data_IF_989188780747
#
_entry.id   IF_989188780747
#
_cell.length_a   1.000
_cell.length_b   1.000
_cell.length_c   1.000
_cell.angle_alpha   90.00
_cell.angle_beta   90.00
_cell.angle_gamma   90.00
#
_symmetry.space_group_name_H-M   'P 1'
#
loop_
_entity.id
_entity.type
_entity.pdbx_description
1 polymer ?
#
# COMPACT_ATOMS: atom_id res chain seq x y z
N UNK A 1 -10.80 25.49 -19.11
CA UNK A 1 -9.81 24.83 -17.76
C UNK A 1 -8.78 24.96 -17.81
N UNK A 2 -7.76 25.47 -16.94
CA UNK A 2 -6.04 26.06 -16.95
C UNK A 2 -5.80 24.99 -17.60
N UNK A 3 -4.45 24.71 -18.11
CA UNK A 3 -3.97 23.36 -18.13
C UNK A 3 -3.31 23.40 -17.05
N UNK A 4 -3.74 22.03 -16.34
CA UNK A 4 -2.50 21.68 -14.98
C UNK A 4 -1.38 21.33 -15.21
N UNK A 5 0.11 21.78 -14.90
CA UNK A 5 1.45 21.72 -14.90
C UNK A 5 1.68 20.37 -14.86
N UNK A 6 2.83 19.82 -15.42
CA UNK A 6 3.39 18.27 -15.56
C UNK A 6 3.18 17.70 -13.95
N UNK A 7 3.76 18.89 -13.12
CA UNK A 7 4.27 18.68 -11.76
C UNK A 7 3.05 17.76 -11.26
N UNK A 8 1.61 18.50 -11.34
CA UNK A 8 0.42 17.79 -10.77
C UNK A 8 0.24 16.49 -10.07
N UNK A 9 1.23 15.85 -11.75
CA UNK A 9 0.68 14.23 -11.74
C UNK A 9 1.51 13.50 -10.38
N UNK A 10 3.15 13.93 -10.68
CA UNK A 10 3.60 13.67 -9.95
C UNK A 10 3.85 14.14 -8.17
N UNK A 11 2.68 14.90 -7.98
CA UNK A 11 2.72 15.48 -6.64
C UNK A 11 1.61 14.99 -6.41
N UNK A 12 0.18 14.27 -6.78
CA UNK A 12 -0.82 13.75 -6.59
C UNK A 12 -0.28 11.95 -6.15
N UNK A 13 1.13 11.43 -7.05
CA UNK A 13 1.39 10.22 -6.39
C UNK A 13 2.24 10.21 -5.30
N UNK A 14 2.89 11.57 -4.92
CA UNK A 14 3.50 11.71 -3.43
C UNK A 14 2.57 11.61 -2.47
N UNK A 15 1.45 12.45 -2.83
CA UNK A 15 0.53 12.47 -1.84
C UNK A 15 -0.57 11.43 -1.20
N UNK A 16 -0.46 10.55 -2.28
CA UNK A 16 -1.07 9.13 -2.43
C UNK A 16 -0.21 8.46 -1.74
N UNK A 17 1.08 8.23 -1.92
CA UNK A 17 2.04 7.60 -1.36
C UNK A 17 2.18 7.57 0.55
N UNK A 18 2.13 9.31 0.67
CA UNK A 18 2.31 9.92 1.92
C UNK A 18 0.83 9.15 2.49
N UNK A 19 -0.37 9.12 2.17
CA UNK A 19 -1.67 8.66 2.64
C UNK A 19 -1.24 7.32 3.37
N UNK A 20 -0.36 7.05 2.00
CA UNK A 20 -0.31 5.00 2.17
C UNK A 20 0.62 4.77 2.93
N UNK A 21 1.92 5.74 3.72
CA UNK A 21 2.93 5.65 4.76
C UNK A 21 1.88 5.41 5.70
N UNK A 22 0.93 6.70 6.49
CA UNK A 22 0.14 7.38 7.09
C UNK A 22 -1.01 6.17 7.54
N UNK A 23 -1.71 5.22 6.87
CA UNK A 23 -2.42 4.32 6.64
C UNK A 23 -1.76 2.83 7.13
N UNK A 24 -0.49 2.56 6.51
CA UNK A 24 0.71 1.48 7.37
C UNK A 24 1.28 1.61 8.68
N UNK A 25 1.33 2.79 9.09
CA UNK A 25 1.68 3.55 10.39
C UNK A 25 0.66 3.50 11.21
N UNK A 26 -0.81 3.50 11.26
CA UNK A 26 -1.73 3.20 11.97
C UNK A 26 -2.48 1.87 12.09
N UNK A 27 -1.86 1.26 10.90
CA UNK A 27 -2.41 -0.16 11.01
C UNK A 27 -1.15 -1.17 11.71
N UNK A 28 0.49 -0.19 12.04
CA UNK A 28 1.19 -0.78 12.92
C UNK A 28 0.75 -0.35 14.07
N UNK A 29 0.33 0.50 14.42
CA UNK A 29 0.26 1.65 15.86
C UNK A 29 -1.69 0.71 16.34
N UNK A 30 -2.50 0.04 15.89
CA UNK A 30 -3.64 -0.61 15.87
C UNK A 30 -3.21 -1.91 16.48
N UNK A 31 -2.20 -2.26 15.75
CA UNK A 31 -1.56 -3.89 15.62
C UNK A 31 -0.77 -3.97 17.14
N UNK A 32 -0.23 -3.16 17.58
CA UNK A 32 0.93 -2.65 18.63
C UNK A 32 0.00 -2.63 20.39
N UNK A 33 -0.99 -2.04 19.64
CA UNK A 33 -1.98 -1.31 21.30
C UNK A 33 -3.55 -1.75 20.75
N UNK A 34 -3.48 -3.02 20.56
CA UNK A 34 -4.80 -3.50 20.32
C UNK A 34 -5.68 -3.51 21.25
N UNK A 35 -6.87 -3.09 21.35
CA UNK A 35 -7.78 -2.97 22.36
C UNK A 35 -9.33 -3.32 20.86
N UNK A 36 -10.23 -4.48 20.84
CA UNK A 36 -10.71 -5.21 20.84
C UNK A 36 -12.04 -3.78 20.76
N UNK A 37 -12.48 -3.09 22.14
CA UNK A 37 -13.06 -2.23 21.97
C UNK A 37 -13.16 -1.00 21.27
N UNK A 38 -11.98 -0.72 20.68
CA UNK A 38 -11.80 0.41 20.25
C UNK A 38 -11.87 0.43 18.51
N UNK A 39 -11.80 -1.37 18.29
CA UNK A 39 -11.16 -1.50 16.92
C UNK A 39 -12.38 -0.61 15.89
N UNK A 40 -14.02 -0.60 15.68
CA UNK A 40 -14.59 0.60 15.02
C UNK A 40 -14.45 1.87 14.94
N UNK A 41 -13.75 2.60 15.67
CA UNK A 41 -12.86 3.73 16.07
C UNK A 41 -11.89 3.56 15.19
N UNK A 42 -11.14 2.90 15.46
CA UNK A 42 -10.13 2.66 14.68
C UNK A 42 -10.16 2.74 13.23
N UNK A 43 -11.18 1.76 12.64
CA UNK A 43 -11.82 1.58 11.45
C UNK A 43 -11.45 2.74 10.75
N UNK A 44 -12.91 3.55 11.35
CA UNK A 44 -13.54 4.93 10.83
C UNK A 44 -12.02 6.11 10.67
N UNK A 45 -10.92 5.92 11.63
CA UNK A 45 -9.77 6.79 11.15
C UNK A 45 -9.50 6.34 9.85
N UNK A 46 -8.66 4.70 9.83
CA UNK A 46 -8.37 3.87 8.71
C UNK A 46 -9.72 4.49 7.71
N UNK A 47 -10.46 4.26 7.42
CA UNK A 47 -11.25 4.92 6.62
C UNK A 47 -11.65 6.24 5.96
N UNK A 48 -11.34 7.27 6.78
CA UNK A 48 -10.60 8.66 6.75
C UNK A 48 -9.52 8.87 5.54
N UNK A 49 -8.89 8.06 5.87
CA UNK A 49 -6.92 8.13 5.03
C UNK A 49 -7.35 8.02 3.79
N UNK A 50 -7.79 6.09 3.63
CA UNK A 50 -8.32 5.59 2.48
C UNK A 50 -9.21 6.71 1.60
N UNK A 51 -10.16 7.45 2.08
CA UNK A 51 -11.09 8.50 1.25
C UNK A 51 -10.51 9.27 1.20
N UNK A 52 -9.24 9.59 1.78
CA UNK A 52 -8.38 10.86 1.12
C UNK A 52 -7.69 10.31 0.37
N UNK A 53 -7.33 9.57 -0.02
CA UNK A 53 -6.79 8.73 -1.09
C UNK A 53 -7.49 8.88 -2.27
N UNK A 54 -8.64 8.28 -2.08
CA UNK A 54 -9.92 8.05 -2.93
C UNK A 54 -9.95 9.58 -3.80
N UNK A 55 -9.90 10.55 -3.23
CA UNK A 55 -10.04 11.88 -3.62
C UNK A 55 -9.07 11.95 -4.38
N UNK A 56 -7.96 11.81 -4.51
CA UNK A 56 -6.66 12.08 -5.15
C UNK A 56 -6.78 11.31 -6.32
N UNK A 57 -7.05 9.91 -6.42
CA UNK A 57 -7.31 9.14 -7.96
C UNK A 57 -8.26 9.81 -8.15
N UNK A 58 -9.38 10.26 -7.39
CA UNK A 58 -10.71 10.77 -8.47
C UNK A 58 -10.30 12.55 -9.48
N UNK A 59 -9.02 12.96 -8.08
CA UNK A 59 -8.45 14.50 -8.94
C UNK A 59 -7.69 14.13 -9.95
N UNK A 60 -7.30 13.55 -10.05
CA UNK A 60 -6.13 12.76 -11.16
C UNK A 60 -6.88 12.05 -13.02
N UNK A 61 -7.66 11.20 -12.55
CA UNK A 61 -9.32 10.61 -13.63
C UNK A 61 -9.48 12.04 -14.18
N UNK A 62 -10.09 13.16 -13.42
CA UNK A 62 -10.45 14.33 -13.99
C UNK A 62 -9.36 15.15 -14.35
N UNK A 63 -8.67 14.88 -14.33
CA UNK A 63 -7.32 15.65 -15.00
C UNK A 63 -6.75 15.34 -16.26
N UNK A 64 -6.76 14.03 -16.33
CA UNK A 64 -6.49 12.71 -17.40
C UNK A 64 -7.62 13.44 -18.23
N UNK A 65 -8.97 12.93 -17.95
CA UNK A 65 -10.31 13.14 -18.91
C UNK A 65 -10.09 14.84 -19.89
N UNK A 66 -9.46 15.64 -19.16
CA UNK A 66 -9.43 16.87 -19.75
C UNK A 66 -7.71 16.98 -20.12
N UNK A 67 -6.87 16.89 -20.36
CA UNK A 67 -5.91 17.07 -20.74
C UNK A 67 -5.41 16.57 -22.12
N UNK A 68 -4.89 17.71 -22.53
CA UNK A 68 -4.52 17.91 -24.36
C UNK A 68 -3.04 17.12 -24.45
N UNK A 69 -2.52 17.83 -23.48
CA UNK A 69 -0.97 16.76 -23.68
C UNK A 69 -0.47 16.46 -21.85
N UNK A 70 0.11 15.50 -22.08
CA UNK A 70 0.52 14.68 -20.58
C UNK A 70 2.22 14.22 -20.21
N UNK A 71 2.59 14.56 -19.02
CA UNK A 71 4.11 13.75 -19.37
C UNK A 71 4.21 12.32 -19.64
N UNK A 72 3.54 11.65 -19.58
CA UNK A 72 3.93 10.39 -20.03
C UNK A 72 2.70 10.16 -20.65
N UNK A 73 2.71 8.48 -20.70
CA UNK A 73 1.15 8.30 -21.69
C UNK A 73 -0.16 8.56 -20.64
N UNK A 74 -1.05 8.72 -21.00
CA UNK A 74 -2.14 8.38 -20.06
C UNK A 74 -2.56 7.34 -19.13
N UNK A 75 -2.40 6.21 -19.97
CA UNK A 75 -2.63 4.92 -19.73
C UNK A 75 -1.52 4.33 -18.74
N UNK A 76 -0.12 4.90 -18.20
CA UNK A 76 0.74 4.80 -17.44
C UNK A 76 0.69 5.42 -16.10
N UNK A 77 -0.15 6.87 -16.56
CA UNK A 77 -0.72 7.99 -15.39
C UNK A 77 -1.99 6.93 -15.02
N UNK A 78 -2.85 6.73 -15.62
CA UNK A 78 -4.06 6.46 -14.94
C UNK A 78 -3.52 5.16 -13.75
N UNK A 79 -2.69 3.73 -14.65
CA UNK A 79 -2.86 2.55 -14.13
C UNK A 79 -1.71 2.81 -12.32
N UNK A 80 -0.84 4.15 -12.71
CA UNK A 80 0.29 4.24 -11.49
C UNK A 80 -0.96 5.05 -10.54
N UNK A 81 -1.91 5.50 -10.75
CA UNK A 81 -2.85 5.98 -9.90
C UNK A 81 -3.99 4.65 -9.14
N UNK A 82 -4.19 4.06 -10.26
CA UNK A 82 -5.14 3.28 -9.93
C UNK A 82 -3.78 2.12 -9.02
N UNK A 83 -2.65 1.62 -8.77
CA UNK A 83 -2.23 0.86 -8.40
C UNK A 83 -1.37 1.16 -6.89
N UNK A 84 -2.03 3.14 -6.45
CA UNK A 84 -1.27 3.48 -5.45
C UNK A 84 -2.85 3.26 -4.51
N UNK A 85 -3.74 3.53 -5.02
CA UNK A 85 -4.89 3.59 -4.51
C UNK A 85 -5.23 1.72 -4.43
N UNK A 86 -4.92 0.95 -4.43
CA UNK A 86 -4.74 0.13 -4.15
C UNK A 86 -4.51 -0.96 -2.70
N UNK A 87 -2.95 0.38 -2.86
CA UNK A 87 -1.98 -0.10 -1.31
C UNK A 87 -3.09 -0.17 -0.48
N UNK A 88 -3.67 1.13 -0.66
CA UNK A 88 -4.26 1.77 0.67
C UNK A 88 -5.93 1.08 0.87
N UNK A 89 -6.65 0.77 -0.21
CA UNK A 89 -7.80 -0.44 -0.34
C UNK A 89 -7.41 -1.81 0.61
N UNK A 90 -5.69 -2.00 0.18
CA UNK A 90 -5.56 -3.19 0.92
C UNK A 90 -5.20 -3.40 2.44
N UNK A 91 -4.37 -1.97 2.83
CA UNK A 91 -3.98 -1.82 4.28
C UNK A 91 -5.50 -1.44 5.18
N UNK A 92 -6.34 -0.84 4.67
CA UNK A 92 -8.08 -0.86 5.39
C UNK A 92 -8.42 -2.06 5.07
N UNK A 93 -7.93 -2.89 4.20
CA UNK A 93 -8.83 -3.97 4.44
C UNK A 93 -8.35 -4.99 5.49
N UNK A 94 -7.45 -4.92 5.62
CA UNK A 94 -6.91 -5.68 7.07
C UNK A 94 -7.30 -5.40 8.43
N UNK A 95 -8.09 -4.09 8.73
CA UNK A 95 -8.48 -3.76 9.38
C UNK A 95 -10.06 -3.73 9.45
N UNK A 96 -10.65 -4.30 8.67
CA UNK A 96 -11.77 -4.37 8.14
C UNK A 96 -12.20 -5.92 8.86
N UNK A 97 -10.91 -6.59 8.63
CA UNK A 97 -11.17 -8.23 8.44
C UNK A 97 -10.81 -8.91 10.26
N UNK A 98 -9.85 -7.68 10.81
CA UNK A 98 -9.74 -7.67 11.83
C UNK A 98 -11.24 -7.27 12.61
N UNK A 99 -11.72 -6.65 12.48
CA UNK A 99 -13.57 -5.94 12.67
C UNK A 99 -14.72 -7.07 12.46
N UNK A 100 -14.65 -7.04 11.16
CA UNK A 100 -15.80 -8.56 11.33
C UNK A 100 -15.79 -9.58 11.22
N UNK A 101 -14.28 -10.11 11.40
CA UNK A 101 -13.95 -11.47 12.34
C UNK A 101 -13.66 -11.70 13.70
N UNK A 102 -13.93 -10.53 14.48
CA UNK A 102 -14.22 -10.20 15.91
C UNK A 102 -13.10 -10.81 16.50
N UNK A 103 -11.91 -10.49 16.13
CA UNK A 103 -10.15 -10.85 16.17
C UNK A 103 -10.21 -10.13 18.02
N UNK A 104 -10.08 -11.39 18.94
CA UNK A 104 -10.25 -10.44 20.27
C UNK A 104 -8.53 -10.13 21.01
N UNK A 105 -7.27 -10.87 20.20
CA UNK A 105 -5.86 -10.59 20.34
C UNK A 105 -5.39 -10.56 19.31
N UNK A 106 -4.08 -9.40 18.91
CA UNK A 106 -3.01 -9.73 17.64
C UNK A 106 -1.94 -10.53 17.84
N UNK A 107 -1.72 -11.53 17.36
CA UNK A 107 -0.73 -12.36 17.16
C UNK A 107 0.60 -11.12 16.97
N UNK A 108 1.64 -11.89 17.64
CA UNK A 108 2.90 -11.11 17.59
C UNK A 108 3.54 -11.30 15.75
N UNK A 109 3.39 -12.32 14.55
CA UNK A 109 3.65 -12.21 13.71
C UNK A 109 3.41 -11.41 13.07
N UNK A 110 1.79 -11.22 13.31
CA UNK A 110 0.94 -10.38 12.12
C UNK A 110 1.78 -8.90 12.31
N UNK A 111 1.93 -8.52 13.96
CA UNK A 111 2.63 -7.30 14.07
C UNK A 111 3.83 -6.62 13.36
N UNK A 112 5.43 -7.74 12.97
CA UNK A 112 6.49 -7.97 12.18
C UNK A 112 5.72 -7.31 10.67
N UNK A 113 4.65 -8.62 10.14
CA UNK A 113 4.43 -8.63 8.94
C UNK A 113 4.26 -7.17 8.75
N UNK A 114 3.31 -6.05 9.72
CA UNK A 114 2.70 -4.79 9.94
C UNK A 114 3.60 -3.91 9.94
N UNK A 115 4.89 -3.90 10.21
CA UNK A 115 6.03 -3.44 10.50
C UNK A 115 6.76 -3.49 8.82
N UNK A 116 6.67 -4.46 7.89
CA UNK A 116 7.10 -4.60 6.64
C UNK A 116 6.56 -3.94 5.45
N UNK A 117 5.08 -3.80 6.02
CA UNK A 117 4.41 -3.16 5.18
C UNK A 117 4.31 -1.68 5.16
N UNK A 118 4.40 -1.15 6.18
CA UNK A 118 5.23 0.21 6.87
C UNK A 118 6.70 0.70 6.08
N UNK A 119 7.44 -0.73 6.29
CA UNK A 119 9.12 -0.05 5.46
C UNK A 119 8.50 0.04 4.02
N UNK A 120 7.77 -0.79 2.97
CA UNK A 120 7.03 -1.44 2.13
C UNK A 120 6.51 0.13 1.08
N UNK A 121 5.87 0.64 2.33
CA UNK A 121 4.84 2.20 2.18
C UNK A 121 5.96 2.80 2.32
N UNK A 122 7.24 2.94 2.56
CA UNK A 122 8.20 4.71 2.89
C UNK A 122 8.87 4.08 1.85
N UNK A 123 9.43 3.09 1.46
CA UNK A 123 10.33 2.53 0.21
C UNK A 123 9.40 3.18 -1.27
N UNK A 124 8.12 3.00 -1.35
CA UNK A 124 7.22 3.08 -2.29
C UNK A 124 7.18 4.70 -2.60
N UNK A 125 6.83 5.23 -1.21
CA UNK A 125 7.08 6.77 -1.24
C UNK A 125 7.95 7.68 -1.47
N UNK A 126 9.32 6.90 -1.38
CA UNK A 126 10.59 7.38 -1.96
C UNK A 126 10.69 7.25 -3.30
N UNK A 127 9.93 6.14 -3.93
CA UNK A 127 10.23 6.00 -5.11
C UNK A 127 9.16 6.95 -5.93
N UNK A 128 8.05 7.55 -5.23
CA UNK A 128 7.12 7.75 -6.05
C UNK A 128 7.89 9.93 -5.97
N UNK A 129 8.89 10.21 -4.76
CA UNK A 129 9.51 11.18 -5.20
C UNK A 129 10.53 11.69 -6.38
N UNK A 130 10.96 10.04 -6.48
CA UNK A 130 12.51 10.25 -7.32
C UNK A 130 11.93 10.36 -9.13
N UNK A 131 10.36 9.45 -8.74
CA UNK A 131 9.78 9.57 -10.54
C UNK A 131 10.04 10.89 -11.24
N UNK A 132 10.15 11.55 -11.43
CA UNK A 132 9.87 13.00 -12.18
C UNK A 132 11.65 13.13 -12.83
N UNK A 133 12.33 12.35 -12.00
CA UNK A 133 13.86 12.54 -12.21
C UNK A 133 13.86 10.98 -13.15
N UNK A 134 13.32 10.31 -13.66
CA UNK A 134 13.59 8.90 -14.04
C UNK A 134 14.45 8.71 -14.97
N UNK A 135 14.46 9.54 -16.10
CA UNK A 135 15.51 10.00 -17.08
C UNK A 135 17.28 10.14 -16.62
N UNK A 136 16.95 10.41 -15.50
CA UNK A 136 18.42 10.78 -14.84
C UNK A 136 18.57 10.28 -13.76
N UNK A 137 17.79 9.47 -12.81
CA UNK A 137 17.79 8.98 -11.54
C UNK A 137 18.67 7.97 -11.73
N UNK A 138 19.53 7.96 -10.99
CA UNK A 138 20.47 6.42 -10.62
C UNK A 138 19.94 5.52 -9.07
N UNK A 139 19.31 7.08 -8.53
CA UNK A 139 18.57 5.67 -7.44
C UNK A 139 17.63 5.11 -7.53
N UNK A 140 16.62 5.24 -8.68
CA UNK A 140 15.26 4.51 -8.65
C UNK A 140 15.29 3.15 -9.23
N UNK A 141 16.60 2.53 -9.64
CA UNK A 141 16.60 1.29 -9.57
C UNK A 141 16.80 0.75 -7.85
N UNK A 142 17.63 1.29 -7.29
CA UNK A 142 17.81 1.09 -6.62
C UNK A 142 16.61 0.89 -5.31
N UNK A 143 15.53 1.96 -5.00
CA UNK A 143 14.25 1.95 -4.66
C UNK A 143 13.36 0.90 -5.04
N UNK A 144 13.28 0.35 -6.06
CA UNK A 144 12.61 -0.81 -6.76
C UNK A 144 13.25 -1.68 -6.60
N UNK A 145 14.19 -2.32 -6.33
CA UNK A 145 15.27 -3.43 -5.73
C UNK A 145 14.76 -3.78 -4.03
N UNK A 146 14.73 -2.13 -3.52
CA UNK A 146 14.50 -2.11 -1.97
C UNK A 146 13.34 -2.40 -2.13
N UNK A 147 12.29 -1.85 -2.48
CA UNK A 147 10.85 -3.01 -2.33
C UNK A 147 10.68 -4.22 -2.68
N UNK A 148 10.92 -4.77 -3.35
CA UNK A 148 11.05 -6.25 -4.38
C UNK A 148 11.62 -6.94 -3.17
N UNK A 149 12.93 -6.87 -2.15
CA UNK A 149 13.64 -7.34 -0.64
C UNK A 149 12.50 -7.15 0.57
N UNK A 150 12.06 -5.85 0.67
CA UNK A 150 11.22 -5.65 1.24
C UNK A 150 9.77 -6.61 1.66
N UNK A 151 9.10 -6.82 0.21
CA UNK A 151 8.49 -7.76 0.00
C UNK A 151 8.63 -9.73 -0.19
N UNK A 152 9.64 -9.76 -0.38
CA UNK A 152 10.03 -11.00 -0.60
C UNK A 152 10.13 -11.10 1.37
N UNK A 153 10.88 -10.55 2.13
CA UNK A 153 10.97 -10.75 3.50
C UNK A 153 9.73 -10.74 4.02
N UNK A 154 8.94 -10.19 3.63
CA UNK A 154 6.99 -10.36 3.88
C UNK A 154 6.61 -11.51 3.59
N UNK A 155 6.57 -12.08 2.36
CA UNK A 155 6.13 -13.37 2.03
C UNK A 155 6.75 -14.35 2.57
N UNK A 156 8.21 -14.44 2.93
CA UNK A 156 8.65 -15.01 3.68
C UNK A 156 8.23 -15.31 5.52
N UNK A 157 8.05 -14.13 5.87
CA UNK A 157 7.38 -13.69 7.30
C UNK A 157 6.03 -14.52 6.87
N UNK A 158 5.05 -14.01 6.06
CA UNK A 158 3.41 -14.67 6.06
C UNK A 158 3.54 -16.36 5.97
N UNK A 159 4.60 -17.41 5.19
CA UNK A 159 4.68 -18.47 4.65
C UNK A 159 5.22 -18.81 6.57
N UNK A 160 5.89 -18.23 7.06
CA UNK A 160 5.81 -18.73 8.31
C UNK A 160 4.71 -18.98 9.39
N UNK A 161 4.05 -17.82 9.54
CA UNK A 161 2.69 -17.14 10.31
C UNK A 161 1.92 -18.54 9.56
N UNK A 162 1.78 -19.19 8.37
CA UNK A 162 0.88 -19.55 7.84
C UNK A 162 0.83 -20.93 8.29
N UNK A 163 2.77 -21.64 8.57
CA UNK A 163 2.17 -22.34 9.33
C UNK A 163 2.64 -22.40 10.14
N UNK A 164 2.44 -21.49 11.18
CA UNK A 164 2.18 -21.68 12.72
C UNK A 164 0.95 -21.73 12.81
N UNK A 165 0.06 -20.77 12.32
CA UNK A 165 -1.21 -20.93 12.62
C UNK A 165 -1.53 -22.36 12.20
N UNK A 166 -1.26 -22.73 11.22
CA UNK A 166 -1.70 -24.60 10.96
C UNK A 166 -1.47 -25.16 11.92
N UNK A 167 -0.40 -25.25 12.43
CA UNK A 167 0.58 -26.09 13.36
C UNK A 167 -0.41 -26.07 14.53
N UNK A 168 -0.32 -24.53 15.21
CA UNK A 168 -0.94 -24.49 16.43
C UNK A 168 -1.97 -24.11 16.75
N UNK A 169 -2.74 -23.26 15.66
CA UNK A 169 -4.20 -22.97 15.89
C UNK A 169 -5.02 -24.30 16.43
N UNK A 170 -6.31 -23.80 17.38
CA UNK A 170 -7.28 -24.94 18.21
C UNK A 170 -8.27 -24.77 17.59
N UNK A 171 -9.01 -23.68 17.59
CA UNK A 171 -10.21 -23.16 16.91
C UNK A 171 -10.44 -22.79 15.49
N UNK A 172 -10.72 -23.39 14.29
CA UNK A 172 -11.02 -23.49 13.39
C UNK A 172 -11.44 -22.44 12.90
N UNK A 173 -12.70 -21.18 13.82
CA UNK A 173 -12.86 -20.14 13.28
C UNK A 173 -11.77 -19.18 13.40
N UNK A 174 -10.97 -19.40 14.76
CA UNK A 174 -9.74 -18.41 14.49
C UNK A 174 -9.11 -18.59 13.47
N UNK A 175 -8.62 -19.53 12.77
CA UNK A 175 -7.38 -20.25 12.20
C UNK A 175 -8.36 -19.66 11.01
N UNK A 176 -9.64 -19.55 10.33
CA UNK A 176 -10.05 -18.58 9.14
C UNK A 176 -9.80 -17.55 9.18
N UNK A 177 -9.96 -16.87 10.46
CA UNK A 177 -10.23 -15.09 10.58
C UNK A 177 -8.10 -15.07 10.31
N UNK A 178 -7.35 -15.58 11.32
CA UNK A 178 -6.00 -15.14 11.05
C UNK A 178 -6.01 -15.85 9.34
N UNK A 179 -6.24 -16.79 8.79
CA UNK A 179 -5.47 -16.69 7.58
C UNK A 179 -5.80 -15.75 6.38
N UNK A 180 -7.07 -15.16 6.44
CA UNK A 180 -7.62 -13.78 6.04
C UNK A 180 -6.77 -12.79 6.35
N UNK A 181 -6.60 -12.39 7.42
CA UNK A 181 -5.75 -11.07 8.03
C UNK A 181 -4.27 -11.14 7.48
N UNK A 182 -3.57 -12.85 8.18
CA UNK A 182 -1.97 -13.07 6.89
C UNK A 182 -2.20 -12.67 5.52
N UNK A 183 -3.08 -13.35 5.30
CA UNK A 183 -3.02 -12.68 3.27
C UNK A 183 -3.15 -11.71 3.25
N UNK A 184 -4.04 -10.61 3.89
CA UNK A 184 -4.11 -9.45 3.20
C UNK A 184 -2.95 -8.77 3.57
N UNK A 185 -1.87 -9.12 5.10
CA UNK A 185 -1.43 -8.17 4.58
C UNK A 185 -0.59 -8.54 4.09
N UNK A 186 -0.11 -9.47 3.60
CA UNK A 186 1.00 -9.92 2.45
C UNK A 186 0.55 -9.41 1.14
N UNK A 187 -0.37 -8.98 1.02
CA UNK A 187 -0.94 -8.36 -0.12
C UNK A 187 -0.86 -7.02 -0.02
N UNK A 188 -0.11 -6.12 0.98
CA UNK A 188 -0.52 -4.50 0.97
C UNK A 188 0.79 -5.06 0.47
N UNK A 189 1.96 -5.34 0.83
CA UNK A 189 3.57 -5.70 0.32
C UNK A 189 3.72 -5.96 -1.16
N UNK A 190 2.88 -7.17 -1.62
CA UNK A 190 2.52 -7.14 -3.09
C UNK A 190 2.09 -6.13 -3.80
N UNK A 191 1.10 -4.75 -2.99
CA UNK A 191 0.67 -4.22 -3.75
C UNK A 191 1.94 -3.09 -4.24
N UNK A 192 2.94 -2.74 -2.71
CA UNK A 192 4.21 -1.69 -3.28
C UNK A 192 4.98 -2.41 -4.13
N UNK A 193 5.52 -3.15 -4.27
CA UNK A 193 5.94 -4.06 -5.57
C UNK A 193 5.34 -4.07 -7.06
N UNK A 194 3.98 -4.17 -7.05
CA UNK A 194 3.40 -4.04 -8.23
C UNK A 194 3.51 -2.63 -8.22
N UNK A 195 3.32 -1.20 -7.63
CA UNK A 195 3.77 0.31 -7.83
C UNK A 195 5.01 -0.07 -8.31
N UNK A 196 5.86 -0.46 -7.98
CA UNK A 196 7.35 -0.92 -8.50
C UNK A 196 7.41 -1.01 -10.10
N UNK A 197 6.86 -2.25 -10.27
CA UNK A 197 6.75 -2.83 -11.37
C UNK A 197 6.25 -1.65 -12.75
N UNK A 198 5.47 -1.03 -11.92
CA UNK A 198 4.86 -0.05 -13.22
C UNK A 198 5.51 0.98 -13.12
N UNK A 199 6.33 1.51 -12.66
CA UNK A 199 7.26 2.55 -12.57
C UNK A 199 8.86 1.60 -13.43
N UNK A 200 8.89 0.88 -13.50
CA UNK A 200 10.15 -0.21 -14.36
C UNK A 200 9.29 -0.31 -15.60
N UNK A 201 8.41 -0.63 -15.54
CA UNK A 201 7.66 -0.39 -17.06
C UNK A 201 7.64 0.90 -17.54
N UNK A 202 7.46 1.85 -17.20
CA UNK A 202 7.44 3.47 -17.24
C UNK A 202 8.41 3.94 -18.11
N UNK A 203 9.78 3.75 -16.83
CA UNK A 203 11.20 3.34 -17.71
C UNK A 203 11.98 3.34 -18.57
N UNK A 204 11.48 1.54 -18.76
CA UNK A 204 11.85 0.85 -20.05
C UNK A 204 11.30 1.52 -21.45
N UNK A 205 9.65 2.06 -20.99
CA UNK A 205 8.84 2.56 -22.34
C UNK A 205 9.65 4.12 -22.33
N UNK A 206 10.36 4.57 -21.98
CA UNK A 206 11.08 5.86 -22.17
C UNK A 206 12.14 6.38 -22.19
N UNK A 207 12.95 5.03 -21.89
CA UNK A 207 14.12 5.60 -21.80
C UNK A 207 15.15 5.21 -23.64
#
# INVERSE_FOLDING_TARGET
MAKKPDSFYFDNYVACADLAVRAAELLTQIFENFDPAQIHDMLEEMHAIEHAADKKHHELEDALLTAFITPLEREDLDLMSCSLDTVLDRIEGVVQRVYFTNIQSIHPDAIVIAHKVTDACRAMKDLMVELPNYRKSKTLRELVIQINTIESEADELYINAMRNLHVNGKDPLEVIAWRDVYAFLEYCADCCENVADVVDSIVMKNS
#
